data_IF_694315326260
#
_entry.id   IF_694315326260
#
_cell.length_a   1.000
_cell.length_b   1.000
_cell.length_c   1.000
_cell.angle_alpha   90.00
_cell.angle_beta   90.00
_cell.angle_gamma   90.00
#
_symmetry.space_group_name_H-M   'P 1'
#
loop_
_entity.id
_entity.type
_entity.pdbx_description
1 polymer ?
#
# COMPACT_ATOMS: atom_id res chain seq x y z
N UNK A 1 2.53 -31.31 -48.38
CA UNK A 1 2.78 -29.87 -49.23
C UNK A 1 1.52 -29.53 -49.94
N UNK A 2 0.94 -29.29 -49.06
CA UNK A 2 -0.44 -28.74 -49.58
C UNK A 2 -1.48 -28.25 -48.36
N UNK A 3 -1.92 -27.17 -48.19
CA UNK A 3 -3.53 -27.12 -47.35
C UNK A 3 -3.30 -25.93 -46.66
N UNK A 4 -2.31 -25.28 -46.92
CA UNK A 4 -2.70 -23.28 -46.68
C UNK A 4 -3.63 -22.89 -47.66
N UNK A 5 -3.50 -22.81 -49.20
CA UNK A 5 -4.09 -22.37 -49.92
C UNK A 5 -5.61 -22.27 -50.40
N UNK A 6 -6.31 -22.93 -49.70
CA UNK A 6 -7.98 -23.04 -49.88
C UNK A 6 -8.41 -22.32 -48.96
N UNK A 7 -8.21 -21.57 -47.62
CA UNK A 7 -8.73 -20.68 -47.05
C UNK A 7 -8.56 -19.21 -47.66
N UNK A 8 -7.58 -19.21 -48.39
CA UNK A 8 -7.62 -17.83 -49.25
C UNK A 8 -8.18 -17.53 -50.67
N UNK A 9 -8.56 -18.61 -50.71
CA UNK A 9 -9.10 -18.55 -52.45
C UNK A 9 -10.92 -18.53 -51.78
N UNK A 10 -11.18 -18.89 -50.75
CA UNK A 10 -12.99 -18.56 -50.12
C UNK A 10 -13.30 -16.93 -49.90
N UNK A 11 -12.01 -16.51 -49.71
CA UNK A 11 -12.53 -14.77 -48.87
C UNK A 11 -12.49 -13.86 -50.83
N UNK A 12 -11.81 -14.24 -51.38
CA UNK A 12 -12.08 -13.73 -52.96
C UNK A 12 -13.19 -13.32 -53.39
N UNK A 13 -14.01 -14.52 -53.75
CA UNK A 13 -15.29 -14.58 -54.33
C UNK A 13 -16.85 -14.44 -53.70
N UNK A 14 -16.34 -13.62 -52.26
CA UNK A 14 -17.80 -13.16 -51.51
C UNK A 14 -18.01 -11.50 -52.06
N UNK A 15 -19.21 -11.58 -52.24
CA UNK A 15 -19.88 -9.99 -52.37
C UNK A 15 -19.17 -9.12 -51.89
N UNK A 16 -19.05 -7.70 -51.90
CA UNK A 16 -18.48 -6.86 -50.89
C UNK A 16 -19.49 -6.19 -50.35
N UNK A 17 -20.45 -6.94 -50.01
CA UNK A 17 -21.04 -6.59 -48.85
C UNK A 17 -20.94 -7.79 -47.53
N UNK A 18 -21.05 -8.80 -47.48
CA UNK A 18 -20.18 -10.16 -47.25
C UNK A 18 -19.23 -9.56 -46.67
N UNK A 19 -18.10 -9.39 -47.15
CA UNK A 19 -16.77 -9.14 -47.02
C UNK A 19 -16.64 -8.02 -45.76
N UNK A 20 -17.20 -6.73 -45.96
CA UNK A 20 -17.29 -5.73 -44.84
C UNK A 20 -18.39 -6.51 -43.81
N UNK A 21 -19.17 -7.18 -43.60
CA UNK A 21 -19.80 -8.11 -42.64
C UNK A 21 -18.75 -8.96 -41.81
N UNK A 22 -17.85 -10.29 -42.31
CA UNK A 22 -16.77 -10.68 -41.77
C UNK A 22 -15.74 -9.41 -41.08
N UNK A 23 -15.27 -8.50 -41.70
CA UNK A 23 -14.32 -7.57 -41.46
C UNK A 23 -14.80 -6.87 -39.85
N UNK A 24 -16.23 -6.66 -40.30
CA UNK A 24 -17.03 -5.57 -38.82
C UNK A 24 -17.07 -6.71 -37.88
N UNK A 25 -17.27 -8.06 -37.85
CA UNK A 25 -17.54 -9.10 -37.12
C UNK A 25 -16.17 -9.52 -36.48
N UNK A 26 -15.37 -9.68 -37.09
CA UNK A 26 -13.65 -9.98 -36.58
C UNK A 26 -13.53 -8.97 -35.86
N UNK A 27 -13.86 -7.75 -35.93
CA UNK A 27 -13.36 -6.03 -35.33
C UNK A 27 -14.33 -5.89 -34.38
N UNK A 28 -15.32 -6.68 -33.49
CA UNK A 28 -16.35 -6.37 -32.90
C UNK A 28 -15.82 -7.41 -32.06
N UNK A 29 -15.46 -8.82 -32.72
CA UNK A 29 -15.08 -10.21 -31.91
C UNK A 29 -13.54 -9.58 -31.36
N UNK A 30 -12.40 -9.45 -31.58
CA UNK A 30 -11.38 -8.65 -31.33
C UNK A 30 -11.46 -7.71 -30.39
N UNK A 31 -12.32 -6.58 -30.13
CA UNK A 31 -12.87 -5.91 -29.65
C UNK A 31 -13.05 -6.20 -27.95
N UNK A 32 -14.51 -7.29 -28.30
CA UNK A 32 -14.86 -7.97 -27.59
C UNK A 32 -13.74 -8.47 -26.52
N UNK A 33 -12.75 -9.35 -27.20
CA UNK A 33 -11.50 -10.11 -26.15
C UNK A 33 -11.24 -9.40 -25.81
N UNK A 34 -10.09 -8.11 -26.34
CA UNK A 34 -9.34 -7.07 -25.65
C UNK A 34 -10.32 -6.40 -24.57
N UNK A 35 -11.58 -6.33 -24.27
CA UNK A 35 -12.18 -5.57 -23.98
C UNK A 35 -12.57 -6.94 -22.27
N UNK A 36 -12.26 -8.21 -22.73
CA UNK A 36 -12.30 -9.07 -21.98
C UNK A 36 -11.43 -9.08 -20.48
N UNK A 37 -12.15 -9.54 -19.60
CA UNK A 37 -11.35 -9.61 -17.72
C UNK A 37 -10.06 -10.49 -18.01
N UNK A 38 -10.01 -11.51 -18.73
CA UNK A 38 -9.26 -12.89 -18.92
C UNK A 38 -7.92 -12.24 -20.04
N UNK A 39 -7.76 -11.64 -20.80
CA UNK A 39 -6.54 -10.81 -20.95
C UNK A 39 -6.08 -10.30 -20.77
N UNK A 40 -6.73 -9.86 -19.41
CA UNK A 40 -6.15 -8.33 -18.00
C UNK A 40 -6.02 -9.69 -17.15
N UNK A 41 -6.69 -10.27 -16.90
CA UNK A 41 -5.90 -10.95 -15.49
C UNK A 41 -4.77 -12.24 -16.12
N UNK A 42 -4.62 -12.55 -17.09
CA UNK A 42 -3.41 -13.09 -17.75
C UNK A 42 -2.21 -12.21 -18.12
N UNK A 43 -2.64 -11.26 -18.21
CA UNK A 43 -1.56 -10.30 -18.13
C UNK A 43 -0.82 -10.15 -17.05
N UNK A 44 -1.38 -9.77 -16.21
CA UNK A 44 -1.30 -8.90 -14.67
C UNK A 44 -0.76 -11.06 -14.54
N UNK A 45 -0.87 -12.12 -14.09
CA UNK A 45 -0.50 -13.26 -13.78
C UNK A 45 1.21 -13.15 -14.46
N UNK A 46 1.48 -13.27 -15.92
CA UNK A 46 2.36 -12.79 -16.65
C UNK A 46 3.47 -12.11 -15.90
N UNK A 47 3.04 -10.86 -15.43
CA UNK A 47 3.51 -9.74 -14.86
C UNK A 47 4.20 -10.43 -13.70
N UNK A 48 3.19 -10.33 -12.49
CA UNK A 48 3.83 -11.19 -11.35
C UNK A 48 4.53 -12.04 -11.69
N UNK A 49 4.82 -13.01 -12.43
CA UNK A 49 5.84 -14.10 -12.51
C UNK A 49 6.91 -13.22 -13.21
N UNK A 50 7.26 -12.26 -14.14
CA UNK A 50 8.37 -11.83 -14.52
C UNK A 50 9.02 -10.63 -13.98
N UNK A 51 8.42 -9.88 -13.20
CA UNK A 51 8.37 -8.88 -11.82
C UNK A 51 8.16 -9.51 -10.63
N UNK A 52 9.04 -10.00 -9.50
CA UNK A 52 8.89 -10.10 -8.39
C UNK A 52 9.63 -8.68 -7.27
N UNK A 53 8.50 -9.31 -5.70
CA UNK A 53 8.97 -8.13 -5.17
C UNK A 53 10.22 -8.28 -4.91
N UNK A 54 11.09 -6.88 -5.03
CA UNK A 54 12.34 -6.72 -4.54
C UNK A 54 12.52 -7.09 -3.10
N UNK A 55 14.12 -7.74 -2.66
CA UNK A 55 14.22 -8.27 -1.45
C UNK A 55 14.78 -6.71 -1.11
N UNK A 56 14.14 -6.03 0.04
CA UNK A 56 14.53 -5.06 0.61
C UNK A 56 15.50 -5.36 1.81
N UNK A 57 17.10 -5.09 1.82
CA UNK A 57 17.48 -5.56 2.58
C UNK A 57 17.93 -4.40 3.95
N UNK A 58 16.74 -4.09 4.77
CA UNK A 58 16.68 -3.56 5.78
C UNK A 58 16.54 -4.71 6.36
N UNK A 59 17.88 -4.49 7.63
CA UNK A 59 18.12 -4.96 9.18
C UNK A 59 16.79 -4.46 9.80
N UNK A 60 16.11 -5.15 10.37
CA UNK A 60 15.02 -4.88 11.41
C UNK A 60 15.69 -5.51 12.41
N UNK A 61 16.19 -4.47 13.29
CA UNK A 61 16.79 -5.32 15.03
C UNK A 61 15.98 -6.00 15.60
N UNK A 62 15.91 -6.77 16.24
CA UNK A 62 15.35 -8.03 16.56
C UNK A 62 14.44 -6.94 18.46
N UNK A 63 15.32 -6.50 18.49
CA UNK A 63 14.79 -5.55 19.84
C UNK A 63 13.73 -4.95 19.99
N UNK A 64 13.10 -4.67 19.02
CA UNK A 64 12.03 -3.62 19.01
C UNK A 64 10.75 -4.66 18.60
N UNK A 65 10.92 -6.04 18.58
CA UNK A 65 9.68 -6.74 18.12
C UNK A 65 9.14 -7.41 19.40
N UNK A 66 9.97 -7.69 20.50
CA UNK A 66 9.47 -8.49 21.61
C UNK A 66 8.77 -7.63 22.44
N UNK A 67 7.15 -8.19 22.23
CA UNK A 67 6.17 -7.66 23.30
C UNK A 67 6.79 -7.70 24.56
N UNK A 68 7.22 -6.12 25.07
CA UNK A 68 7.57 -6.21 26.54
C UNK A 68 6.86 -6.60 27.62
N UNK A 69 5.80 -6.99 27.02
CA UNK A 69 4.41 -7.92 27.97
C UNK A 69 4.62 -7.18 29.70
N UNK A 70 3.98 -6.66 30.08
CA UNK A 70 3.93 -5.76 31.48
C UNK A 70 4.49 -6.55 32.59
N UNK A 71 5.57 -6.34 32.13
CA UNK A 71 6.53 -5.81 33.68
C UNK A 71 6.31 -4.74 34.53
N UNK A 72 5.24 -4.91 35.18
CA UNK A 72 5.22 -4.40 36.21
C UNK A 72 6.04 -3.45 37.27
N UNK A 73 7.28 -3.30 35.96
CA UNK A 73 8.40 -2.23 37.02
C UNK A 73 7.68 -0.72 37.31
N UNK A 74 7.16 -0.55 38.07
CA UNK A 74 6.87 0.58 38.43
C UNK A 74 8.16 1.25 38.35
N UNK A 75 8.28 1.85 37.22
CA UNK A 75 9.63 3.06 36.96
C UNK A 75 8.84 4.40 37.62
N UNK A 76 9.28 5.25 38.72
CA UNK A 76 10.57 5.44 39.26
C UNK A 76 11.01 6.55 38.62
N UNK A 77 10.31 7.50 37.91
CA UNK A 77 10.78 8.94 38.03
C UNK A 77 11.00 9.75 39.13
N UNK A 78 12.69 9.32 39.30
CA UNK A 78 13.16 10.33 40.53
C UNK A 78 12.82 11.99 40.17
N UNK A 79 11.49 12.15 41.07
CA UNK A 79 11.35 14.05 41.16
C UNK A 79 10.04 13.67 42.29
N UNK A 80 11.19 13.31 43.49
CA UNK A 80 10.49 13.26 44.74
C UNK A 80 8.93 14.05 45.11
N UNK A 81 7.91 13.48 45.51
CA UNK A 81 7.64 14.48 46.91
C UNK A 81 6.66 12.92 47.60
N UNK A 82 7.22 12.44 48.86
CA UNK A 82 6.64 11.98 49.53
C UNK A 82 5.46 11.06 49.75
N UNK A 83 4.82 9.90 50.08
CA UNK A 83 4.00 9.35 51.02
C UNK A 83 2.64 9.17 50.53
N UNK A 84 1.98 8.80 49.57
CA UNK A 84 0.69 8.08 50.02
C UNK A 84 0.14 6.53 49.54
N UNK A 85 0.27 5.61 50.63
CA UNK A 85 -0.55 4.70 50.93
C UNK A 85 -1.91 4.58 50.62
N UNK A 86 -2.00 3.36 49.27
CA UNK A 86 -3.52 2.64 48.93
C UNK A 86 -4.31 3.67 48.92
N UNK A 87 -4.43 4.39 47.59
CA UNK A 87 -5.83 4.35 47.17
C UNK A 87 -5.85 4.15 45.17
N UNK A 88 -6.21 3.27 44.80
CA UNK A 88 -6.41 2.83 43.49
C UNK A 88 -7.37 4.31 42.83
N UNK A 89 -6.83 5.69 42.69
CA UNK A 89 -7.53 6.88 42.07
C UNK A 89 -7.51 7.05 40.70
N UNK A 90 -8.42 7.11 40.52
CA UNK A 90 -8.31 6.84 38.69
C UNK A 90 -7.43 8.27 38.61
N UNK A 91 -5.94 7.89 38.08
CA UNK A 91 -5.05 8.97 37.63
C UNK A 91 -5.34 8.85 35.80
N UNK A 92 -6.27 10.04 36.24
CA UNK A 92 -6.55 10.40 34.81
C UNK A 92 -5.38 11.28 33.64
N UNK A 93 -5.42 9.71 32.95
CA UNK A 93 -4.27 9.84 31.72
C UNK A 93 -4.76 10.93 30.97
N UNK A 94 -3.86 11.83 30.84
CA UNK A 94 -3.88 13.00 29.86
C UNK A 94 -2.97 12.99 28.78
N UNK A 95 -3.44 13.27 27.14
CA UNK A 95 -3.26 12.55 25.93
C UNK A 95 -1.71 13.72 25.82
N UNK A 96 -2.33 14.79 26.53
CA UNK A 96 -1.34 16.12 26.10
C UNK A 96 -0.33 16.19 26.96
N UNK A 97 0.87 16.32 27.61
CA UNK A 97 1.50 16.70 28.79
C UNK A 97 2.08 18.12 28.29
N UNK A 98 1.91 19.02 29.54
CA UNK A 98 2.08 20.29 29.39
C UNK A 98 3.82 20.44 29.57
N UNK A 99 4.53 19.24 30.02
CA UNK A 99 6.18 19.11 30.27
C UNK A 99 6.82 19.34 28.80
N UNK A 100 5.48 18.64 27.41
CA UNK A 100 6.06 18.08 26.56
C UNK A 100 4.96 18.78 25.34
N UNK A 101 5.21 19.93 25.24
CA UNK A 101 4.13 20.46 24.48
C UNK A 101 4.87 20.04 22.75
N UNK A 102 3.24 19.64 21.86
CA UNK A 102 4.16 19.63 20.89
C UNK A 102 4.42 18.03 20.65
N UNK A 103 4.19 17.40 21.27
CA UNK A 103 4.17 15.23 21.37
C UNK A 103 2.79 15.39 21.82
N UNK A 104 2.10 13.50 21.59
CA UNK A 104 0.88 13.13 21.63
C UNK A 104 1.54 12.10 22.40
N UNK A 105 1.02 12.10 23.82
CA UNK A 105 1.55 10.40 23.98
C UNK A 105 0.65 9.52 23.88
N UNK A 106 1.39 8.21 23.44
CA UNK A 106 0.41 7.47 22.95
C UNK A 106 0.24 5.94 23.82
N UNK A 107 -1.08 5.48 24.26
CA UNK A 107 -1.13 4.10 25.34
C UNK A 107 -1.74 3.52 24.66
N UNK A 108 -1.34 2.28 25.22
CA UNK A 108 -1.87 1.05 25.06
C UNK A 108 -3.37 1.00 25.69
N UNK A 109 -5.04 0.95 24.89
CA UNK A 109 -6.41 1.08 25.19
C UNK A 109 -6.94 0.11 26.33
N UNK A 110 -6.36 -0.83 26.30
CA UNK A 110 -6.94 -1.94 27.42
C UNK A 110 -6.19 -2.47 28.86
N UNK A 111 -5.05 -1.98 28.40
CA UNK A 111 -3.65 -1.95 30.15
C UNK A 111 -3.51 -0.32 30.30
N UNK A 112 -3.88 0.73 29.54
CA UNK A 112 -3.34 1.94 29.81
C UNK A 112 -1.72 2.36 30.01
N UNK A 113 -1.30 1.12 29.44
CA UNK A 113 0.55 1.00 29.72
C UNK A 113 0.94 2.17 28.61
N UNK A 114 1.90 2.97 28.78
CA UNK A 114 2.59 3.91 27.79
C UNK A 114 3.47 3.47 26.93
N UNK A 115 3.25 3.47 25.35
CA UNK A 115 3.92 3.01 24.08
C UNK A 115 4.60 3.78 23.89
N UNK A 116 4.68 5.04 24.43
CA UNK A 116 5.68 6.24 23.63
C UNK A 116 4.99 7.47 23.68
N UNK A 117 5.42 8.28 22.37
CA UNK A 117 4.89 9.51 22.37
C UNK A 117 5.11 9.61 20.73
N UNK A 118 4.82 10.69 19.64
CA UNK A 118 4.24 10.67 18.68
C UNK A 118 4.72 12.78 18.57
N UNK A 119 5.53 13.02 17.76
CA UNK A 119 5.48 14.54 17.61
C UNK A 119 4.08 15.24 16.71
N UNK A 120 3.46 15.65 17.47
CA UNK A 120 1.93 16.19 16.75
C UNK A 120 2.51 17.77 16.01
N UNK A 121 1.85 17.03 14.66
CA UNK A 121 2.69 17.64 13.55
C UNK A 121 1.88 19.38 13.65
N UNK A 122 3.01 20.48 13.04
CA UNK A 122 2.51 21.98 12.95
C UNK A 122 1.52 21.92 11.94
N UNK A 123 0.96 23.48 11.54
CA UNK A 123 0.33 23.38 10.33
C UNK A 123 1.95 23.49 8.79
N UNK A 124 3.06 24.26 9.22
CA UNK A 124 4.15 24.17 8.66
C UNK A 124 4.98 22.82 8.30
N UNK A 125 4.56 21.88 9.06
CA UNK A 125 4.91 20.62 9.05
C UNK A 125 4.41 19.83 7.68
N UNK A 126 2.94 20.13 8.18
CA UNK A 126 2.26 19.70 7.09
C UNK A 126 2.01 20.44 5.59
N UNK A 127 1.92 21.50 5.95
CA UNK A 127 2.32 21.89 4.15
C UNK A 127 3.68 21.62 3.65
N UNK A 128 4.83 21.54 4.14
CA UNK A 128 6.34 20.68 3.64
C UNK A 128 5.80 19.62 3.32
N UNK A 129 5.18 18.79 3.67
CA UNK A 129 4.75 17.57 3.37
C UNK A 129 3.79 17.59 2.21
N UNK A 130 2.52 18.14 2.16
CA UNK A 130 2.08 18.26 0.96
C UNK A 130 2.71 18.88 -0.39
N UNK A 131 3.94 19.74 -0.07
CA UNK A 131 5.07 20.16 -0.81
C UNK A 131 5.34 19.54 -1.41
N UNK A 132 5.85 18.45 -0.97
CA UNK A 132 7.01 17.06 -1.02
C UNK A 132 6.38 16.18 -1.88
N UNK A 133 4.80 15.99 -1.66
CA UNK A 133 3.49 15.13 -1.88
C UNK A 133 3.65 15.64 -3.60
N UNK A 134 3.32 17.00 -3.63
CA UNK A 134 2.94 17.30 -4.53
C UNK A 134 4.07 17.58 -5.77
N UNK A 135 5.59 17.74 -5.36
CA UNK A 135 6.88 17.19 -6.02
C UNK A 135 6.75 16.09 -6.51
N UNK A 136 6.52 14.75 -5.77
CA UNK A 136 6.55 13.73 -6.31
C UNK A 136 5.77 13.14 -7.14
N UNK A 137 4.38 13.48 -7.16
CA UNK A 137 3.08 13.23 -7.79
C UNK A 137 3.59 13.67 -9.13
N UNK A 138 4.66 14.91 -9.70
CA UNK A 138 4.40 14.76 -11.42
C UNK A 138 5.23 13.43 -11.79
N UNK A 139 5.99 13.09 -10.96
CA UNK A 139 7.17 11.73 -11.45
C UNK A 139 5.70 10.25 -11.06
N UNK A 140 4.84 10.78 -9.91
CA UNK A 140 4.43 8.91 -9.71
C UNK A 140 2.99 9.33 -10.70
N UNK A 141 2.30 10.28 -11.49
CA UNK A 141 1.35 10.13 -12.22
C UNK A 141 1.82 9.22 -13.06
N UNK A 142 3.42 9.37 -14.04
CA UNK A 142 3.48 9.11 -15.17
C UNK A 142 3.81 7.19 -15.15
N UNK A 143 3.70 6.60 -13.80
CA UNK A 143 3.92 5.13 -13.36
C UNK A 143 2.92 4.40 -14.20
N UNK A 144 3.36 3.04 -14.78
CA UNK A 144 2.49 2.37 -15.09
C UNK A 144 1.84 1.64 -14.24
N UNK A 145 0.39 1.35 -14.35
CA UNK A 145 -0.61 -0.29 -13.57
C UNK A 145 0.64 -0.87 -12.94
N UNK A 146 1.34 -1.64 -13.96
CA UNK A 146 2.30 -2.35 -13.30
C UNK A 146 3.21 -2.10 -12.12
N UNK A 147 3.70 -0.99 -12.41
CA UNK A 147 4.81 -0.18 -11.31
C UNK A 147 4.18 0.07 -9.96
N UNK A 148 3.02 0.41 -10.41
CA UNK A 148 2.44 0.52 -9.04
C UNK A 148 1.73 -0.55 -7.99
N UNK A 149 1.78 -1.73 -8.95
CA UNK A 149 0.94 -2.93 -7.92
C UNK A 149 1.95 -3.49 -7.50
N UNK A 150 3.69 -3.17 -8.26
CA UNK A 150 5.05 -3.80 -7.75
C UNK A 150 4.86 -3.26 -6.44
N UNK A 151 5.03 -1.73 -6.32
CA UNK A 151 5.10 -1.25 -5.10
C UNK A 151 3.90 -1.37 -3.98
N UNK A 152 2.79 -1.87 -4.16
CA UNK A 152 1.78 -2.39 -3.44
C UNK A 152 2.13 -3.84 -2.46
N UNK A 153 2.78 -4.42 -3.81
CA UNK A 153 3.39 -5.89 -3.61
C UNK A 153 4.21 -5.90 -2.65
N UNK A 154 5.16 -4.94 -3.03
CA UNK A 154 6.58 -5.11 -2.02
C UNK A 154 6.14 -4.34 -0.65
N UNK A 155 5.43 -3.43 -0.19
CA UNK A 155 5.00 -3.17 0.74
C UNK A 155 3.76 -4.16 1.52
N UNK A 156 3.31 -5.30 1.18
CA UNK A 156 2.05 -6.22 1.24
C UNK A 156 3.73 -7.10 2.38
N UNK A 157 4.93 -7.65 1.77
CA UNK A 157 5.51 -8.50 1.65
C UNK A 157 6.48 -7.84 3.12
N UNK A 158 7.05 -6.73 3.53
CA UNK A 158 7.30 -6.21 4.75
C UNK A 158 6.42 -5.63 6.09
#
# INVERSE_FOLDING_TARGET
MTDSDSSSSLLRDLPPSLTVLVALSAVIVARAIQSSGFVQSLSILVEFILRPAPAIAVKVDGAVTDDDGVEDKANGDANGAEGDKGTRGEKKIELRDPARPGFVQCYDPSTLQRLGEVPAMTAEDVNELCAKAKAAQKDWVQTSYAQRRLVLRTIQKY
#
